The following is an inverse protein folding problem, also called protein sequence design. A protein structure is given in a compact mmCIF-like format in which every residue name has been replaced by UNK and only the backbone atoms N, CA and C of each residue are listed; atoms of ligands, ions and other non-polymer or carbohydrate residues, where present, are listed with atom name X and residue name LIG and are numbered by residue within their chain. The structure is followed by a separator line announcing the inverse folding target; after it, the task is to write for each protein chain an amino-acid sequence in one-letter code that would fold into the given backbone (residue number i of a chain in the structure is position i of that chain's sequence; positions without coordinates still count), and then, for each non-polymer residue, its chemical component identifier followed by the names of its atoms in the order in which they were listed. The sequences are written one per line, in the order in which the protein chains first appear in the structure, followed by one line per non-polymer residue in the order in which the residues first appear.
data_IF_142769750008
#
_entry.id   IF_142769750008
#
_cell.length_a   1.000
_cell.length_b   1.000
_cell.length_c   1.000
_cell.angle_alpha   90.00
_cell.angle_beta   90.00
_cell.angle_gamma   90.00
#
_symmetry.space_group_name_H-M   'P 1'
#
loop_
_entity.id
_entity.type
_entity.pdbx_description
1 polymer ?
#
# COMPACT_ATOMS: atom_id res chain seq x y z
N UNK A 1 22.40 14.99 32.43
CA UNK A 1 21.73 14.96 31.17
C UNK A 1 20.74 14.90 30.80
N UNK A 2 19.84 16.23 29.97
CA UNK A 2 18.55 16.32 29.99
C UNK A 2 18.37 15.26 28.87
N UNK A 3 16.96 14.40 28.92
CA UNK A 3 16.46 13.70 27.96
C UNK A 3 15.47 14.84 26.62
N UNK A 4 16.20 14.24 25.47
CA UNK A 4 15.93 14.69 24.49
C UNK A 4 14.94 14.31 24.12
N UNK A 5 13.52 14.83 23.82
CA UNK A 5 12.16 14.19 23.17
C UNK A 5 12.14 13.90 22.15
N UNK A 6 11.18 13.10 21.50
CA UNK A 6 11.19 12.54 20.20
C UNK A 6 11.04 14.28 19.07
N UNK A 7 10.15 14.36 19.55
CA UNK A 7 9.90 16.02 18.92
C UNK A 7 11.15 17.18 18.57
N UNK A 8 11.81 17.26 19.80
CA UNK A 8 13.21 18.03 19.63
C UNK A 8 14.32 17.21 18.35
N UNK A 9 14.27 15.94 18.74
CA UNK A 9 14.82 15.28 17.55
C UNK A 9 14.96 15.54 16.15
N UNK A 10 13.52 15.45 15.36
CA UNK A 10 13.32 15.66 14.48
C UNK A 10 13.31 17.29 13.88
N UNK A 11 12.88 18.23 14.44
CA UNK A 11 13.39 19.50 14.43
C UNK A 11 14.95 19.64 14.10
N UNK A 12 15.74 18.97 14.89
CA UNK A 12 17.48 19.66 14.11
C UNK A 12 17.84 18.92 13.64
N UNK A 13 17.32 17.66 12.98
CA UNK A 13 18.12 16.54 11.74
C UNK A 13 17.74 17.13 10.72
N UNK A 14 16.59 18.12 10.14
CA UNK A 14 16.56 19.01 9.25
C UNK A 14 17.25 20.17 9.00
N UNK A 15 18.77 20.23 9.64
CA UNK A 15 18.66 21.48 9.68
C UNK A 15 20.78 21.01 9.44
N UNK A 16 21.22 20.24 9.11
CA UNK A 16 22.50 20.27 8.77
C UNK A 16 22.93 19.19 7.91
N UNK A 17 22.92 19.27 6.37
CA UNK A 17 24.22 19.18 5.79
C UNK A 17 24.62 20.03 4.43
N UNK A 18 25.23 20.79 4.58
CA UNK A 18 25.51 21.38 3.73
C UNK A 18 27.26 21.09 3.39
N UNK A 19 27.45 20.15 2.42
CA UNK A 19 28.98 20.25 2.28
C UNK A 19 29.73 19.32 0.94
N UNK A 20 29.49 19.59 -0.04
CA UNK A 20 30.28 19.19 -0.61
C UNK A 20 30.89 18.21 -1.09
N UNK A 21 31.26 17.09 -2.00
CA UNK A 21 32.29 16.18 -2.83
C UNK A 21 31.79 15.12 -2.89
N UNK A 22 32.02 14.28 -3.87
CA UNK A 22 32.59 14.33 -5.23
C UNK A 22 31.98 12.72 -5.83
N UNK A 23 32.08 12.52 -7.56
CA UNK A 23 31.21 11.95 -8.02
C UNK A 23 32.01 10.41 -8.00
N UNK A 24 31.06 9.33 -8.08
CA UNK A 24 31.46 8.35 -9.42
C UNK A 24 29.95 7.81 -9.77
N UNK A 25 29.88 7.44 -10.91
CA UNK A 25 28.54 7.06 -11.94
C UNK A 25 27.89 5.93 -11.75
N UNK A 26 26.54 5.52 -10.98
CA UNK A 26 26.20 3.94 -11.52
C UNK A 26 24.52 4.71 -11.91
N UNK A 27 23.93 4.45 -12.85
CA UNK A 27 22.92 4.96 -13.82
C UNK A 27 21.39 4.17 -12.62
N UNK A 28 21.01 4.87 -11.65
CA UNK A 28 19.71 5.03 -11.46
C UNK A 28 18.97 5.21 -12.28
N UNK A 29 17.47 4.27 -12.46
CA UNK A 29 16.37 4.75 -12.96
C UNK A 29 15.59 5.82 -11.94
N UNK A 30 16.11 7.38 -12.66
CA UNK A 30 15.67 8.71 -12.67
C UNK A 30 14.16 8.33 -12.98
N UNK A 31 12.99 7.77 -11.82
CA UNK A 31 11.96 8.98 -12.26
C UNK A 31 11.67 10.68 -12.46
N UNK A 32 10.93 10.34 -13.37
CA UNK A 32 10.34 11.76 -13.95
C UNK A 32 10.02 12.74 -13.09
N UNK A 33 11.28 12.90 -12.21
CA UNK A 33 10.92 14.09 -11.30
C UNK A 33 11.85 14.82 -11.54
N UNK A 34 11.80 15.89 -12.53
CA UNK A 34 12.79 17.15 -12.91
C UNK A 34 11.75 18.36 -12.48
N UNK A 35 11.86 19.08 -11.78
CA UNK A 35 11.33 20.17 -11.53
C UNK A 35 11.76 21.11 -12.71
N UNK A 36 10.32 20.88 -13.86
CA UNK A 36 10.52 21.94 -14.96
C UNK A 36 10.19 23.27 -14.28
N UNK A 37 10.87 24.58 -14.50
CA UNK A 37 10.40 25.51 -13.98
C UNK A 37 8.99 25.48 -15.38
N UNK A 38 7.96 26.19 -14.39
CA UNK A 38 6.85 26.22 -14.63
C UNK A 38 6.96 27.45 -15.75
N UNK A 39 6.68 27.57 -17.21
CA UNK A 39 6.77 28.61 -17.92
C UNK A 39 5.36 29.49 -17.46
N UNK A 40 5.76 31.08 -17.51
CA UNK A 40 5.00 32.48 -17.23
C UNK A 40 3.86 31.86 -18.05
N UNK A 41 2.58 31.89 -17.89
CA UNK A 41 1.93 32.10 -19.02
C UNK A 41 1.64 34.09 -19.66
N UNK A 42 2.15 34.11 -20.44
CA UNK A 42 1.76 35.61 -21.57
C UNK A 42 0.70 35.38 -21.89
N UNK A 43 -0.61 36.73 -20.98
CA UNK A 43 -1.72 36.60 -21.43
C UNK A 43 -1.58 37.75 -22.59
N UNK A 44 -1.77 37.22 -23.44
CA UNK A 44 -2.24 37.52 -24.60
C UNK A 44 -3.72 37.92 -25.23
N UNK A 45 -4.35 39.11 -24.80
CA UNK A 45 -5.55 39.07 -24.95
C UNK A 45 -5.57 39.65 -26.31
N UNK A 46 -6.70 38.67 -27.10
CA UNK A 46 -7.11 38.85 -28.12
C UNK A 46 -8.98 39.11 -28.23
N UNK A 47 -8.86 40.15 -28.29
CA UNK A 47 -10.26 41.05 -28.36
C UNK A 47 -11.41 40.12 -29.73
N UNK A 48 -12.49 39.85 -29.20
CA UNK A 48 -13.36 39.11 -29.93
C UNK A 48 -14.56 39.47 -29.73
N UNK A 49 -15.07 40.22 -30.75
CA UNK A 49 -16.64 40.84 -30.87
C UNK A 49 -17.37 40.17 -30.61
N UNK A 50 -18.43 40.86 -29.64
CA UNK A 50 -19.80 40.63 -29.03
C UNK A 50 -20.80 40.60 -29.88
N UNK A 51 -21.59 39.29 -30.20
CA UNK A 51 -22.77 38.70 -30.20
C UNK A 51 -23.37 38.94 -29.05
N UNK A 52 -24.14 39.43 -28.67
CA UNK A 52 -25.25 38.83 -27.38
C UNK A 52 -26.39 38.33 -27.16
N UNK A 53 -26.60 36.98 -26.97
CA UNK A 53 -27.41 36.37 -26.93
C UNK A 53 -27.80 36.39 -24.82
N UNK A 54 -29.14 36.97 -24.90
CA UNK A 54 -30.01 36.68 -23.68
C UNK A 54 -29.80 35.67 -22.95
N UNK A 55 -28.98 35.26 -21.58
CA UNK A 55 -29.47 34.50 -21.27
C UNK A 55 -29.83 35.39 -19.52
N UNK A 56 -30.83 34.80 -18.82
CA UNK A 56 -31.14 35.58 -17.84
C UNK A 56 -29.85 34.86 -16.88
N UNK A 57 -28.99 35.80 -16.01
CA UNK A 57 -28.44 35.16 -15.10
C UNK A 57 -29.26 34.86 -13.98
N UNK A 58 -28.63 33.40 -13.72
CA UNK A 58 -28.47 33.04 -12.55
C UNK A 58 -27.83 33.80 -11.39
N UNK A 59 -28.49 34.55 -10.22
CA UNK A 59 -27.34 35.23 -9.42
C UNK A 59 -27.03 34.52 -8.51
N UNK A 60 -26.18 33.68 -8.73
CA UNK A 60 -24.77 33.00 -7.98
C UNK A 60 -25.10 33.84 -6.76
N UNK A 61 -25.76 33.48 -5.88
CA UNK A 61 -25.43 34.07 -4.21
C UNK A 61 -23.84 32.98 -3.86
N UNK A 62 -23.29 32.68 -3.96
CA UNK A 62 -21.85 32.21 -3.65
C UNK A 62 -21.36 33.23 -1.96
N UNK A 63 -22.07 32.75 -0.98
CA UNK A 63 -21.69 33.60 0.14
C UNK A 63 -20.12 33.42 -0.10
N UNK A 64 -19.76 34.50 0.10
CA UNK A 64 -18.18 34.42 0.49
C UNK A 64 -17.56 33.55 1.81
N UNK A 65 -16.97 32.89 1.77
CA UNK A 65 -16.26 32.10 3.02
C UNK A 65 -16.19 30.56 2.82
N UNK A 66 -16.49 29.65 1.99
CA UNK A 66 -15.46 28.39 1.66
C UNK A 66 -14.44 28.23 1.90
N UNK A 67 -13.94 27.40 2.94
CA UNK A 67 -12.60 27.36 3.28
C UNK A 67 -11.62 26.31 2.25
N UNK A 68 -10.68 27.10 1.92
CA UNK A 68 -9.56 25.79 0.77
C UNK A 68 -9.32 24.76 1.31
N UNK A 69 -10.25 23.94 0.65
CA UNK A 69 -9.31 22.80 1.32
C UNK A 69 -7.77 22.06 1.26
N UNK A 70 -7.68 21.69 2.02
CA UNK A 70 -5.85 21.57 2.03
C UNK A 70 -5.88 20.05 2.85
N UNK A 71 -4.90 19.53 2.24
CA UNK A 71 -4.18 18.46 2.67
C UNK A 71 -3.30 18.00 3.58
N UNK A 72 -3.22 17.07 4.32
CA UNK A 72 -3.95 16.28 4.47
C UNK A 72 -5.39 16.37 4.96
N UNK A 73 -6.63 16.17 4.27
CA UNK A 73 -7.86 15.99 5.20
C UNK A 73 -7.86 15.78 6.75
N UNK A 74 -8.91 16.57 7.56
CA UNK A 74 -8.95 15.33 8.66
C UNK A 74 -9.85 13.93 9.08
N UNK A 75 -8.73 13.05 9.92
CA UNK A 75 -9.15 11.99 9.43
C UNK A 75 -10.06 11.63 10.75
N UNK A 76 -11.36 10.83 10.02
CA UNK A 76 -12.00 10.47 11.25
C UNK A 76 -11.84 8.91 11.33
N UNK A 77 -12.35 8.43 12.57
CA UNK A 77 -12.30 6.66 12.29
C UNK A 77 -13.44 6.13 11.73
N UNK A 78 -13.78 5.26 10.89
CA UNK A 78 -14.08 4.60 10.02
C UNK A 78 -15.03 3.16 10.90
N UNK A 79 -16.03 2.79 10.87
CA UNK A 79 -16.55 1.29 10.84
C UNK A 79 -16.09 1.17 9.84
N UNK A 80 -14.87 -0.27 10.01
CA UNK A 80 -14.69 -1.22 8.68
C UNK A 80 -15.87 -2.19 8.07
N UNK A 81 -16.41 -2.71 9.14
CA UNK A 81 -18.13 -2.99 8.70
C UNK A 81 -18.90 -2.23 7.66
N UNK A 82 -18.97 -0.97 8.31
CA UNK A 82 -19.71 -0.37 7.75
C UNK A 82 -19.37 0.39 5.99
N UNK A 83 -18.05 0.19 5.75
CA UNK A 83 -17.31 1.02 4.76
C UNK A 83 -17.48 -0.55 4.32
N UNK A 84 -17.36 -1.57 4.57
CA UNK A 84 -16.86 -2.99 3.51
C UNK A 84 -18.56 -2.85 3.00
N UNK A 85 -19.57 -3.14 3.62
CA UNK A 85 -20.69 -2.81 2.91
C UNK A 85 -21.26 -1.95 1.75
N UNK A 86 -20.92 -0.79 2.52
CA UNK A 86 -20.70 0.15 1.22
C UNK A 86 -20.08 0.06 0.25
N UNK A 87 -19.01 -0.22 0.02
CA UNK A 87 -17.70 -0.55 -0.60
C UNK A 87 -18.40 -1.87 -1.98
N UNK A 88 -19.10 -2.91 -0.92
CA UNK A 88 -19.41 -4.22 -1.94
C UNK A 88 -20.83 -3.84 -2.44
N UNK A 89 -21.70 -2.94 -2.08
CA UNK A 89 -23.13 -2.33 -2.58
C UNK A 89 -22.90 -1.40 -3.64
N UNK A 90 -21.66 -0.41 -3.54
CA UNK A 90 -21.50 0.73 -4.18
C UNK A 90 -20.64 0.38 -5.97
N UNK A 91 -20.16 -0.63 -5.43
CA UNK A 91 -19.28 -1.52 -6.90
C UNK A 91 -20.43 -1.55 -8.35
N UNK A 92 -21.54 -1.97 -7.43
CA UNK A 92 -22.56 -2.51 -8.72
C UNK A 92 -23.00 -0.69 -8.97
N UNK A 93 -23.20 0.02 -8.13
CA UNK A 93 -23.99 1.07 -8.42
C UNK A 93 -22.84 2.07 -9.33
N UNK A 94 -21.80 2.47 -8.95
CA UNK A 94 -21.15 3.17 -9.42
C UNK A 94 -19.95 2.59 -10.90
N UNK A 95 -20.48 0.99 -11.02
CA UNK A 95 -19.56 0.63 -12.17
C UNK A 95 -18.59 0.49 -11.90
N UNK A 96 -17.89 0.14 -10.66
CA UNK A 96 -16.55 -0.81 -10.69
C UNK A 96 -15.52 -0.64 -9.10
N UNK A 97 -14.37 -0.80 -9.39
CA UNK A 97 -13.73 -0.54 -7.99
C UNK A 97 -13.25 0.09 -7.38
N UNK A 98 -12.57 0.70 -8.17
CA UNK A 98 -12.14 2.76 -7.50
C UNK A 98 -12.93 3.42 -7.31
N UNK A 99 -14.48 3.38 -7.81
CA UNK A 99 -15.24 4.46 -7.47
C UNK A 99 -15.90 4.26 -5.88
N UNK A 100 -16.34 2.81 -5.82
CA UNK A 100 -16.52 1.97 -4.89
C UNK A 100 -16.26 1.94 -3.25
N UNK A 101 -14.39 2.08 -3.77
CA UNK A 101 -13.41 2.22 -3.13
C UNK A 101 -13.51 3.84 -2.34
N UNK A 102 -13.36 4.80 -3.13
CA UNK A 102 -13.11 5.97 -2.75
C UNK A 102 -14.38 6.37 -2.14
N UNK A 103 -15.83 5.94 -2.87
CA UNK A 103 -16.81 6.71 -1.90
C UNK A 103 -16.75 5.63 -0.53
N UNK A 104 -16.58 4.64 -0.57
CA UNK A 104 -16.54 3.74 0.99
C UNK A 104 -15.77 4.64 1.67
N UNK A 105 -14.88 5.47 1.71
CA UNK A 105 -14.00 6.43 2.70
C UNK A 105 -14.97 7.62 2.48
N UNK A 106 -15.11 8.52 0.93
CA UNK A 106 -15.72 9.95 1.21
C UNK A 106 -17.60 10.08 1.48
N UNK A 107 -17.87 8.93 0.95
CA UNK A 107 -19.30 8.84 1.18
C UNK A 107 -19.71 8.79 2.75
N UNK A 108 -18.90 7.90 3.20
CA UNK A 108 -19.14 8.19 4.88
C UNK A 108 -18.68 9.02 5.64
N UNK A 109 -17.70 9.49 4.96
CA UNK A 109 -17.34 10.83 5.70
C UNK A 109 -18.23 12.21 5.55
N UNK A 110 -18.93 12.09 4.57
CA UNK A 110 -19.79 12.75 3.64
C UNK A 110 -21.02 13.19 4.42
N UNK A 111 -21.40 11.75 4.61
CA UNK A 111 -22.47 11.82 5.18
C UNK A 111 -22.58 11.90 6.98
N UNK A 112 -21.61 12.04 7.75
CA UNK A 112 -21.06 12.19 8.87
C UNK A 112 -20.64 13.88 9.30
N UNK A 113 -19.96 14.04 8.25
CA UNK A 113 -19.10 15.05 8.68
C UNK A 113 -19.40 16.61 7.78
N UNK A 114 -19.72 16.44 6.71
CA UNK A 114 -20.61 17.15 5.41
C UNK A 114 -18.91 17.84 4.68
N UNK A 115 -18.49 18.86 4.72
CA UNK A 115 -17.33 19.36 3.80
C UNK A 115 -15.95 19.36 5.00
N UNK A 116 -15.23 19.42 4.67
CA UNK A 116 -14.94 19.09 2.61
C UNK A 116 -15.48 17.63 1.82
N UNK A 117 -15.68 16.96 3.10
CA UNK A 117 -16.19 15.55 2.07
C UNK A 117 -16.79 15.15 1.23
N UNK A 118 -17.45 16.08 1.29
CA UNK A 118 -18.66 16.20 0.06
C UNK A 118 -18.80 17.00 -0.85
N UNK A 119 -17.26 17.57 -1.14
CA UNK A 119 -17.24 18.43 -2.21
C UNK A 119 -16.10 17.40 -3.73
N UNK A 120 -15.67 16.00 -3.07
CA UNK A 120 -15.23 14.87 -4.19
C UNK A 120 -16.75 14.67 -4.17
N UNK A 121 -16.52 14.19 -5.58
CA UNK A 121 -17.08 13.34 -6.89
C UNK A 121 -16.61 11.91 -6.64
N UNK A 122 -17.52 11.19 -6.30
CA UNK A 122 -17.14 9.79 -6.05
C UNK A 122 -16.61 8.69 -7.64
N UNK A 123 -17.19 9.82 -8.73
CA UNK A 123 -16.97 9.02 -10.09
C UNK A 123 -15.62 9.14 -10.33
N UNK A 124 -14.37 10.53 -9.43
CA UNK A 124 -13.15 10.25 -9.32
C UNK A 124 -12.71 9.16 -9.76
N UNK A 125 -12.92 7.96 -8.89
CA UNK A 125 -12.55 6.80 -8.73
C UNK A 125 -12.60 5.69 -10.08
N UNK A 126 -13.88 6.28 -11.00
CA UNK A 126 -14.24 5.11 -12.04
C UNK A 126 -13.41 4.85 -12.87
N UNK A 127 -12.45 5.88 -13.32
CA UNK A 127 -11.36 4.91 -14.66
C UNK A 127 -10.14 3.81 -14.07
N UNK A 128 -10.89 3.44 -12.50
CA UNK A 128 -10.08 2.13 -12.00
C UNK A 128 -10.82 1.08 -12.37
N UNK A 129 -11.84 1.20 -13.27
CA UNK A 129 -12.84 -0.21 -13.85
C UNK A 129 -11.40 -0.58 -14.36
N UNK A 130 -11.80 -2.37 -14.61
CA UNK A 130 -11.10 -2.85 -15.50
C UNK A 130 -9.51 -3.16 -15.57
N UNK A 131 -8.50 -2.67 -14.51
CA UNK A 131 -7.46 -2.65 -13.89
C UNK A 131 -7.31 -1.34 -14.87
N UNK A 132 -7.64 -0.07 -14.98
CA UNK A 132 -7.64 1.22 -15.80
C UNK A 132 -7.99 1.01 -17.29
N UNK A 133 -8.57 -0.12 -17.62
CA UNK A 133 -9.10 -0.01 -19.16
C UNK A 133 -8.01 -1.30 -19.53
N UNK A 134 -6.78 -1.23 -19.14
CA UNK A 134 -5.76 -2.50 -19.66
C UNK A 134 -5.22 -3.34 -18.63
N UNK A 135 -6.40 -3.58 -17.83
CA UNK A 135 -5.93 -4.81 -16.87
C UNK A 135 -4.64 -4.71 -15.90
N UNK A 136 -4.03 -3.62 -15.90
CA UNK A 136 -3.26 -3.21 -15.11
C UNK A 136 -3.44 -3.13 -13.85
N UNK A 137 -3.13 -2.15 -12.88
CA UNK A 137 -3.23 -1.94 -11.48
C UNK A 137 -4.87 -1.95 -10.97
N UNK A 138 -4.60 -2.70 -10.36
CA UNK A 138 -6.22 -2.87 -9.39
C UNK A 138 -6.97 -2.06 -9.01
N UNK A 139 -7.99 -1.60 -9.81
CA UNK A 139 -8.85 -0.29 -9.21
C UNK A 139 -9.29 -0.19 -8.14
N UNK A 140 -9.65 -1.68 -7.15
CA UNK A 140 -9.61 -1.02 -5.95
C UNK A 140 -8.62 -0.93 -5.15
N UNK A 141 -7.44 -1.02 -5.50
CA UNK A 141 -6.14 -0.83 -4.59
C UNK A 141 -5.78 1.03 -5.69
N UNK A 142 -6.66 1.71 -6.34
CA UNK A 142 -6.49 2.59 -7.33
C UNK A 142 -7.72 3.23 -6.33
N UNK A 143 -8.73 3.03 -5.95
CA UNK A 143 -9.62 3.52 -5.17
C UNK A 143 -9.06 4.08 -3.81
N UNK A 144 -8.20 3.12 -2.91
CA UNK A 144 -7.44 3.39 -1.70
C UNK A 144 -6.38 4.43 -1.91
N UNK A 145 -5.42 4.12 -3.61
CA UNK A 145 -4.66 5.27 -3.50
C UNK A 145 -5.06 6.62 -3.41
N UNK A 146 -6.03 7.02 -3.77
CA UNK A 146 -6.60 8.05 -3.87
C UNK A 146 -7.04 8.57 -2.51
N UNK A 147 -7.72 7.86 -1.89
CA UNK A 147 -8.21 7.77 -0.47
C UNK A 147 -6.78 8.02 0.41
N UNK A 148 -5.77 7.12 0.19
CA UNK A 148 -4.38 7.61 1.33
C UNK A 148 -4.08 8.86 0.48
N UNK A 149 -3.95 9.39 -0.44
CA UNK A 149 -3.47 10.71 -1.13
C UNK A 149 -4.38 11.87 -0.27
N UNK A 150 -5.73 12.27 0.39
CA UNK A 150 -6.57 12.59 1.07
C UNK A 150 -6.48 12.68 2.65
N UNK A 151 -5.46 11.26 2.95
CA UNK A 151 -5.54 11.33 4.82
C UNK A 151 -4.42 11.19 5.06
N UNK A 152 -3.06 10.90 4.18
CA UNK A 152 -2.00 10.32 4.31
C UNK A 152 -1.19 11.81 3.96
N UNK A 153 -0.01 12.45 5.07
CA UNK A 153 0.68 13.63 4.17
C UNK A 153 1.57 13.05 3.51
N UNK A 154 1.87 13.85 2.50
CA UNK A 154 3.04 13.02 1.38
C UNK A 154 3.92 12.41 1.71
N UNK A 155 4.57 12.92 2.12
CA UNK A 155 5.71 12.32 2.31
C UNK A 155 5.56 10.78 3.40
N UNK A 156 4.48 10.45 3.60
CA UNK A 156 4.32 9.27 3.47
C UNK A 156 3.60 8.14 2.94
N UNK A 157 2.72 8.71 2.34
CA UNK A 157 2.12 8.18 1.34
C UNK A 157 2.47 6.99 0.67
N UNK A 158 3.67 7.01 0.02
CA UNK A 158 4.38 5.56 -0.57
C UNK A 158 4.41 4.21 0.58
N UNK A 159 4.76 4.47 1.76
CA UNK A 159 4.79 3.59 2.85
C UNK A 159 3.39 3.12 2.98
N UNK A 160 2.75 3.75 3.05
CA UNK A 160 1.26 3.28 3.46
C UNK A 160 0.86 2.57 2.36
N UNK A 161 1.12 2.94 0.98
CA UNK A 161 0.57 2.23 0.11
C UNK A 161 0.88 0.88 -0.58
N UNK A 162 2.50 0.96 -0.22
CA UNK A 162 3.41 -0.20 -0.26
C UNK A 162 3.13 -1.64 0.62
N UNK A 163 2.81 -1.13 1.76
CA UNK A 163 1.98 -1.71 2.95
C UNK A 163 0.82 -2.72 2.38
N UNK A 164 -0.70 -1.75 1.74
CA UNK A 164 -1.60 -1.99 1.91
C UNK A 164 -1.15 -2.98 0.75
N UNK A 165 0.08 -2.66 -1.03
CA UNK A 165 0.35 -3.38 -1.51
C UNK A 165 0.64 -5.09 -1.47
N UNK A 166 1.57 -4.83 -0.62
CA UNK A 166 2.27 -6.13 -0.22
C UNK A 166 0.94 -6.80 0.70
N UNK A 167 0.41 -6.55 1.67
CA UNK A 167 -0.84 -7.41 1.88
C UNK A 167 -2.13 -7.78 1.20
N UNK A 168 -2.45 -6.85 0.06
CA UNK A 168 -3.07 -7.75 -0.87
C UNK A 168 -2.08 -8.66 -1.68
N UNK A 169 -0.73 -8.66 -2.11
CA UNK A 169 -0.38 -9.80 -3.10
C UNK A 169 0.08 -11.35 -1.79
N UNK A 170 0.06 -10.87 -0.93
CA UNK A 170 0.10 -11.44 0.19
C UNK A 170 -1.05 -12.78 1.14
N UNK A 171 -2.30 -11.98 0.89
CA UNK A 171 -3.04 -12.31 1.63
C UNK A 171 -4.22 -13.48 0.26
N UNK A 172 -4.87 -14.54 1.09
CA UNK A 172 -5.50 -15.31 0.19
C UNK A 172 -7.01 -14.19 0.34
N UNK A 173 -7.29 -13.92 -0.93
CA UNK A 173 -8.61 -12.98 -1.18
C UNK A 173 -9.98 -13.81 -1.86
N UNK A 174 -11.27 -12.86 -1.83
CA UNK A 174 -11.91 -12.12 -0.52
C UNK A 174 -11.93 -12.34 0.89
N UNK A 175 -11.58 -11.69 1.68
CA UNK A 175 -12.03 -12.40 3.22
C UNK A 175 -13.75 -11.86 3.22
N UNK A 176 -14.00 -10.72 2.70
CA UNK A 176 -15.67 -9.87 2.91
C UNK A 176 -16.37 -11.05 2.31
N UNK A 177 -17.76 -11.80 3.41
CA UNK A 177 -18.61 -12.65 2.17
C UNK A 177 -19.62 -11.76 1.27
N UNK A 178 -19.07 -12.10 0.14
CA UNK A 178 -20.00 -11.60 -1.17
C UNK A 178 -21.31 -12.74 -1.34
N UNK A 179 -22.15 -12.59 -2.00
CA UNK A 179 -23.23 -13.01 -2.71
C UNK A 179 -22.81 -14.39 -2.75
N UNK A 180 -21.56 -15.07 -3.63
CA UNK A 180 -21.24 -16.23 -3.99
C UNK A 180 -20.39 -16.77 -2.89
N UNK A 181 -19.97 -17.71 -2.03
CA UNK A 181 -19.33 -18.74 -1.81
C UNK A 181 -18.24 -19.28 -2.92
N UNK A 182 -16.95 -19.19 -3.33
CA UNK A 182 -16.24 -19.39 -4.25
C UNK A 182 -14.96 -19.61 -3.42
N UNK A 183 -13.80 -19.89 -4.44
CA UNK A 183 -12.38 -20.57 -3.99
C UNK A 183 -11.81 -18.70 -4.20
N UNK A 184 -11.05 -18.69 -2.66
CA UNK A 184 -10.24 -17.81 -2.49
C UNK A 184 -8.94 -17.90 -2.62
N UNK A 185 -8.12 -16.83 -3.22
CA UNK A 185 -6.99 -16.97 -3.87
C UNK A 185 -5.79 -15.77 -3.51
N UNK A 186 -4.79 -16.20 -3.41
CA UNK A 186 -3.39 -14.60 -3.40
C UNK A 186 -3.17 -14.91 -4.79
N UNK A 187 -3.22 -12.99 -5.06
CA UNK A 187 -2.75 -12.42 -6.24
C UNK A 187 -1.28 -12.14 -6.54
N UNK A 188 -0.92 -12.55 -7.84
CA UNK A 188 0.30 -12.49 -7.46
C UNK A 188 1.15 -11.94 -7.68
N UNK A 189 0.37 -10.23 -8.06
CA UNK A 189 0.89 -9.02 -8.35
C UNK A 189 -0.57 -8.16 -8.06
N UNK A 190 0.03 -7.01 -7.92
CA UNK A 190 -0.83 -5.50 -8.03
C UNK A 190 -2.10 -5.63 -9.21
N UNK A 191 -1.72 -6.38 -10.23
CA UNK A 191 -2.32 -6.36 -11.38
C UNK A 191 -3.46 -6.71 -11.35
N UNK A 192 -4.94 -6.27 -12.30
CA UNK A 192 -6.14 -6.67 -12.25
C UNK A 192 -6.38 -7.74 -12.93
N UNK A 193 -5.41 -8.03 -14.06
CA UNK A 193 -5.52 -9.04 -14.74
C UNK A 193 -4.44 -10.92 -14.17
N UNK A 194 -3.69 -10.57 -13.38
CA UNK A 194 -3.29 -11.46 -12.57
C UNK A 194 -3.94 -12.17 -11.44
N UNK A 195 -4.46 -11.20 -10.72
CA UNK A 195 -5.85 -11.40 -9.32
C UNK A 195 -6.35 -12.03 -10.13
N UNK A 196 -6.86 -11.53 -10.93
CA UNK A 196 -9.00 -11.90 -11.24
C UNK A 196 -7.78 -13.43 -12.27
N UNK A 197 -6.87 -13.48 -12.94
CA UNK A 197 -6.40 -14.42 -13.83
C UNK A 197 -6.84 -15.92 -12.88
N UNK A 198 -6.02 -15.89 -11.99
CA UNK A 198 -5.42 -16.76 -11.19
C UNK A 198 -7.01 -17.48 -10.05
N UNK A 199 -7.74 -15.90 -9.91
CA UNK A 199 -9.09 -16.60 -9.44
C UNK A 199 -10.55 -17.19 -10.50
N UNK A 200 -10.07 -16.83 -11.44
CA UNK A 200 -11.15 -17.38 -12.66
C UNK A 200 -10.82 -18.91 -13.13
N UNK A 201 -8.55 -18.95 -13.21
CA UNK A 201 -8.35 -20.28 -13.17
C UNK A 201 -9.13 -21.35 -12.04
N UNK A 202 -8.97 -20.59 -10.80
CA UNK A 202 -9.00 -21.60 -9.45
C UNK A 202 -10.38 -22.00 -9.42
N UNK A 203 -11.57 -20.87 -10.08
CA UNK A 203 -13.03 -20.78 -9.92
C UNK A 203 -13.68 -21.70 -10.63
N UNK A 204 -12.73 -21.86 -12.08
CA UNK A 204 -13.51 -22.43 -13.28
C UNK A 204 -14.10 -21.96 -14.38
N UNK A 205 -14.27 -20.61 -14.07
CA UNK A 205 -14.94 -19.66 -14.37
C UNK A 205 -14.18 -18.97 -15.91
N UNK A 206 -14.61 -18.96 -17.30
CA UNK A 206 -14.09 -18.89 -18.43
C UNK A 206 -14.39 -16.96 -19.07
N UNK A 207 -15.81 -17.06 -18.87
CA UNK A 207 -16.43 -15.97 -18.79
C UNK A 207 -16.33 -14.12 -17.90
N UNK A 208 -15.71 -13.52 -18.47
CA UNK A 208 -15.78 -12.42 -17.59
C UNK A 208 -16.51 -11.71 -17.05
N UNK A 209 -18.42 -11.91 -17.86
CA UNK A 209 -19.82 -11.55 -17.47
C UNK A 209 -20.07 -12.28 -16.33
N UNK A 210 -19.61 -13.64 -15.96
CA UNK A 210 -19.69 -14.42 -14.76
C UNK A 210 -20.30 -13.31 -13.80
N UNK A 211 -21.50 -14.02 -13.16
CA UNK A 211 -21.76 -13.31 -11.80
C UNK A 211 -20.74 -12.78 -10.41
N UNK A 212 -20.32 -14.52 -10.34
CA UNK A 212 -19.57 -15.14 -9.47
C UNK A 212 -18.40 -13.87 -9.49
N UNK A 213 -17.89 -13.70 -10.60
CA UNK A 213 -16.75 -12.93 -10.83
C UNK A 213 -16.87 -11.10 -10.09
N UNK A 214 -17.89 -10.61 -11.07
CA UNK A 214 -17.91 -9.09 -10.53
C UNK A 214 -18.58 -9.26 -8.82
N UNK A 215 -19.21 -10.44 -8.14
CA UNK A 215 -19.16 -10.40 -6.83
C UNK A 215 -18.31 -10.64 -6.01
N UNK A 216 -17.05 -10.93 -6.59
CA UNK A 216 -15.78 -11.60 -6.30
C UNK A 216 -14.93 -10.16 -6.41
N UNK A 217 -15.03 -9.28 -7.22
CA UNK A 217 -14.37 -8.07 -7.40
C UNK A 217 -15.10 -7.15 -6.49
N UNK A 218 -15.84 -6.86 -6.08
CA UNK A 218 -16.73 -6.29 -4.90
C UNK A 218 -16.57 -6.38 -3.33
N UNK A 219 -16.42 -8.04 -3.27
CA UNK A 219 -16.21 -8.51 -1.97
C UNK A 219 -14.77 -8.06 -2.25
N UNK A 220 -13.32 -8.06 -2.82
CA UNK A 220 -12.29 -7.84 -3.01
C UNK A 220 -12.24 -6.24 -2.83
N UNK A 221 -12.63 -5.58 -3.22
CA UNK A 221 -13.19 -4.36 -3.25
C UNK A 221 -13.37 -3.67 -1.40
N UNK A 222 -14.04 -4.71 -0.88
CA UNK A 222 -14.68 -4.17 0.39
C UNK A 222 -13.11 -4.58 1.31
N UNK A 223 -12.71 -5.17 1.21
CA UNK A 223 -11.44 -6.08 1.65
C UNK A 223 -10.05 -4.94 1.72
N UNK A 224 -10.21 -4.53 0.74
CA UNK A 224 -8.73 -3.70 0.27
C UNK A 224 -9.59 -2.26 1.06
N UNK A 225 -10.63 -1.67 0.79
CA UNK A 225 -11.08 -0.66 1.91
C UNK A 225 -10.85 -0.67 3.69
N UNK A 226 -11.45 -1.82 3.87
CA UNK A 226 -11.13 -2.54 5.24
C UNK A 226 -9.57 -2.49 5.77
N UNK A 227 -8.47 -2.63 4.98
CA UNK A 227 -7.18 -2.96 4.92
C UNK A 227 -6.83 -1.13 5.06
N UNK A 228 -7.03 -0.69 3.80
CA UNK A 228 -6.61 0.76 3.97
C UNK A 228 -7.05 1.87 5.36
N UNK A 229 -8.07 1.39 5.69
CA UNK A 229 -8.34 2.38 7.29
C UNK A 229 -7.91 1.51 7.92
N UNK A 230 -7.83 0.22 8.52
CA UNK A 230 -6.97 -0.04 9.26
C UNK A 230 -5.34 0.28 9.06
N UNK A 231 -4.59 0.45 7.96
CA UNK A 231 -3.02 1.20 7.80
C UNK A 231 -3.64 2.51 8.37
N UNK A 232 -4.44 3.29 7.94
CA UNK A 232 -4.63 4.99 7.94
C UNK A 232 -4.59 4.88 9.54
N UNK A 233 -5.47 4.20 10.42
CA UNK A 233 -5.40 4.10 11.89
C UNK A 233 -4.43 3.54 12.56
N UNK A 234 -3.43 2.92 12.36
CA UNK A 234 -2.02 2.33 12.40
C UNK A 234 -1.22 3.92 12.17
N UNK A 235 -1.06 4.52 11.34
CA UNK A 235 -0.66 5.56 11.00
C UNK A 235 -0.44 6.60 12.02
N UNK A 236 -2.13 6.96 12.24
CA UNK A 236 -2.78 7.98 13.34
C UNK A 236 -2.22 7.28 14.77
N UNK A 237 -1.99 6.24 14.77
CA UNK A 237 -1.81 5.58 16.30
C UNK A 237 -3.05 4.80 16.87
N UNK A 238 -4.28 4.96 16.06
CA UNK A 238 -5.78 4.79 16.26
C UNK A 238 -5.49 3.15 16.46
N UNK A 239 -5.08 2.38 15.57
CA UNK A 239 -4.95 1.18 15.96
C UNK A 239 -3.40 0.48 15.93
N UNK A 240 -3.53 -0.38 16.59
CA UNK A 240 -2.16 -0.94 16.93
C UNK A 240 -1.89 -2.06 15.16
N UNK A 241 -0.66 -1.78 15.09
CA UNK A 241 -0.31 -3.77 13.84
C UNK A 241 -0.62 -4.98 14.87
N UNK A 242 -1.51 -5.62 13.89
CA UNK A 242 -1.82 -6.73 13.97
C UNK A 242 -0.36 -7.52 14.33
N UNK A 243 0.14 -8.21 15.85
CA UNK A 243 1.03 -8.80 15.90
C UNK A 243 0.94 -10.14 14.68
N UNK A 244 1.65 -10.50 14.37
CA UNK A 244 1.51 -11.54 13.30
C UNK A 244 1.13 -12.43 13.54
N UNK A 245 -0.19 -12.89 13.33
CA UNK A 245 -0.36 -14.50 13.49
C UNK A 245 0.33 -15.56 12.74
N UNK A 246 1.03 -16.38 13.20
CA UNK A 246 2.48 -17.34 12.54
C UNK A 246 1.69 -18.13 12.15
N UNK A 247 1.47 -17.57 10.51
CA UNK A 247 0.89 -18.64 9.43
C UNK A 247 1.75 -19.75 9.32
N UNK A 248 1.90 -21.04 10.03
CA UNK A 248 2.66 -22.21 9.89
C UNK A 248 2.21 -22.39 8.59
N UNK A 249 3.57 -21.96 7.71
CA UNK A 249 3.00 -22.17 5.92
C UNK A 249 3.33 -24.17 5.57
N UNK A 250 2.86 -24.98 5.39
CA UNK A 250 3.36 -26.48 5.41
C UNK A 250 4.67 -26.30 4.79
N UNK A 251 5.83 -27.04 6.02
CA UNK A 251 7.44 -27.04 5.21
C UNK A 251 7.49 -28.41 4.44
N UNK A 252 7.64 -28.42 3.46
CA UNK A 252 7.79 -29.47 2.98
C UNK A 252 9.48 -30.18 3.59
N UNK A 253 10.12 -31.16 3.05
CA UNK A 253 10.56 -32.27 3.78
C UNK A 253 11.92 -31.30 3.82
N UNK A 254 12.54 -30.28 2.99
CA UNK A 254 13.56 -29.15 3.48
C UNK A 254 13.27 -27.83 3.36
N UNK A 255 12.21 -27.26 4.24
CA UNK A 255 12.05 -25.98 4.36
C UNK A 255 12.04 -26.07 6.37
N UNK A 256 12.67 -25.11 6.42
CA UNK A 256 12.73 -24.90 7.84
C UNK A 256 12.52 -23.54 7.94
N UNK A 257 11.62 -23.30 9.86
CA UNK A 257 11.27 -21.82 9.96
C UNK A 257 11.98 -21.57 10.87
N UNK A 258 12.69 -20.22 10.81
CA UNK A 258 13.81 -19.79 11.98
C UNK A 258 13.24 -18.66 12.10
N UNK A 259 13.67 -18.25 13.28
CA UNK A 259 12.61 -16.98 14.22
C UNK A 259 13.60 -16.02 14.77
N UNK A 260 13.48 -14.56 14.76
CA UNK A 260 15.02 -14.01 15.63
C UNK A 260 14.12 -12.61 15.82
N UNK A 261 14.51 -11.85 16.49
CA UNK A 261 14.04 -10.63 17.17
C UNK A 261 14.48 -9.57 16.80
N UNK A 262 13.53 -9.03 16.01
CA UNK A 262 13.98 -7.45 15.63
C UNK A 262 13.42 -6.35 15.96
N UNK A 263 13.37 -5.15 15.61
CA UNK A 263 13.39 -3.95 15.60
C UNK A 263 12.33 -3.50 16.37
N UNK A 264 10.85 -3.82 16.24
CA UNK A 264 9.54 -3.73 16.68
C UNK A 264 8.64 -5.54 16.66
N UNK A 265 9.62 -6.02 16.76
CA UNK A 265 8.89 -7.62 16.71
C UNK A 265 9.56 -8.62 16.51
N UNK A 266 8.96 -10.03 16.32
CA UNK A 266 9.67 -11.01 15.73
C UNK A 266 9.92 -11.29 14.52
N UNK A 267 11.12 -11.33 13.69
CA UNK A 267 11.42 -11.81 12.30
C UNK A 267 11.30 -12.98 11.86
N UNK A 268 10.25 -13.49 10.90
CA UNK A 268 10.66 -14.56 10.38
C UNK A 268 10.70 -14.92 9.20
N UNK A 269 11.69 -16.62 8.91
CA UNK A 269 12.18 -16.57 7.95
C UNK A 269 11.46 -18.22 7.78
N UNK A 270 11.66 -18.66 6.46
CA UNK A 270 11.40 -19.55 5.50
C UNK A 270 12.81 -19.92 4.82
N UNK A 271 13.57 -21.00 5.03
CA UNK A 271 14.92 -21.44 4.61
C UNK A 271 14.74 -22.39 3.92
N UNK A 272 14.73 -22.65 2.30
CA UNK A 272 14.70 -23.76 1.97
C UNK A 272 16.44 -24.46 1.35
N UNK A 273 16.58 -25.81 1.76
CA UNK A 273 18.00 -26.17 1.90
C UNK A 273 17.90 -27.49 0.48
N UNK A 274 18.79 -27.23 -0.28
CA UNK A 274 18.97 -28.28 -1.17
C UNK A 274 20.62 -28.65 -1.49
N UNK A 275 20.78 -29.74 -1.11
CA UNK A 275 22.23 -30.29 -1.24
C UNK A 275 23.43 -30.06 -0.59
N UNK A 276 22.78 -29.62 1.21
CA UNK A 276 23.08 -29.00 2.10
C UNK A 276 23.57 -27.50 2.07
N UNK A 277 23.18 -27.08 1.11
CA UNK A 277 23.30 -25.12 0.89
C UNK A 277 22.15 -24.72 1.02
N UNK A 278 21.75 -23.50 1.56
CA UNK A 278 20.90 -22.68 1.11
C UNK A 278 20.12 -22.41 -0.06
N UNK A 279 18.98 -22.90 -0.82
CA UNK A 279 18.31 -22.62 -2.10
C UNK A 279 17.53 -21.40 -2.40
N UNK A 280 16.62 -21.20 -0.81
CA UNK A 280 16.00 -20.46 -1.11
C UNK A 280 15.83 -19.61 0.38
N UNK A 281 15.56 -18.28 0.62
CA UNK A 281 15.20 -17.72 1.99
C UNK A 281 13.98 -16.33 1.78
N UNK A 282 12.61 -16.75 2.67
CA UNK A 282 11.76 -15.97 2.34
C UNK A 282 11.49 -15.52 3.71
N UNK A 283 11.16 -14.17 3.83
CA UNK A 283 10.78 -13.27 4.98
C UNK A 283 9.25 -13.52 4.96
N UNK A 284 8.76 -14.57 5.61
CA UNK A 284 7.61 -14.57 5.70
C UNK A 284 6.53 -13.68 6.71
N UNK A 285 7.11 -13.23 7.91
CA UNK A 285 6.45 -12.39 8.52
C UNK A 285 7.74 -11.38 9.16
N UNK A 286 7.40 -10.14 9.36
CA UNK A 286 8.38 -8.97 10.11
C UNK A 286 7.44 -7.78 10.25
N UNK A 287 7.69 -7.20 11.38
CA UNK A 287 7.15 -6.01 12.29
C UNK A 287 8.48 -4.51 12.39
N UNK A 288 9.29 -4.43 11.16
CA UNK A 288 10.13 -3.70 10.72
C UNK A 288 10.29 -2.36 10.82
N UNK A 289 10.52 -1.48 10.86
CA UNK A 289 10.46 0.25 10.43
C UNK A 289 10.66 0.02 9.34
N UNK A 290 9.62 0.75 8.67
CA UNK A 290 9.37 1.37 7.23
C UNK A 290 10.76 2.25 7.02
N UNK A 291 10.80 1.89 5.34
CA UNK A 291 11.96 2.87 5.26
C UNK A 291 13.61 2.43 5.64
N UNK A 292 13.12 1.85 6.79
CA UNK A 292 14.99 1.51 7.99
C UNK A 292 14.99 -0.11 7.19
N UNK A 293 14.07 -0.77 8.33
CA UNK A 293 14.41 -2.15 8.38
C UNK A 293 14.08 -3.38 7.28
N UNK A 294 13.28 -2.34 6.27
CA UNK A 294 12.39 -2.54 5.13
C UNK A 294 13.82 -2.97 3.77
N UNK A 295 14.56 -2.17 4.00
CA UNK A 295 15.32 -2.31 3.41
C UNK A 295 16.48 -3.43 3.36
N UNK A 296 16.63 -4.02 5.06
CA UNK A 296 17.18 -5.54 4.99
C UNK A 296 16.39 -6.53 4.80
N UNK A 297 14.94 -6.41 5.06
CA UNK A 297 14.09 -7.34 4.78
C UNK A 297 14.39 -7.73 2.82
N UNK A 298 14.70 -6.39 2.44
CA UNK A 298 14.39 -6.73 1.14
C UNK A 298 15.79 -7.35 0.02
N UNK A 299 16.90 -7.05 0.72
CA UNK A 299 17.54 -7.13 0.18
C UNK A 299 19.35 -8.59 0.80
N UNK A 300 18.61 -8.60 2.07
CA UNK A 300 19.93 -9.73 2.74
C UNK A 300 19.31 -11.01 2.56
N UNK A 301 17.92 -11.72 2.05
CA UNK A 301 17.33 -13.31 2.02
C UNK A 301 18.37 -13.69 0.67
N UNK A 302 18.64 -12.82 -0.33
CA UNK A 302 19.41 -13.51 -1.47
C UNK A 302 20.61 -13.52 -1.18
N UNK A 303 21.06 -12.57 -0.49
CA UNK A 303 22.91 -12.98 0.33
C UNK A 303 23.21 -13.98 0.77
N UNK A 304 22.23 -14.41 1.60
CA UNK A 304 22.11 -15.99 2.14
C UNK A 304 22.22 -17.48 1.12
N UNK A 305 21.80 -17.44 -0.38
CA UNK A 305 21.82 -18.08 -1.15
C UNK A 305 23.07 -18.83 -1.44
N UNK A 306 23.20 -20.12 -1.42
CA UNK A 306 24.61 -21.09 -1.41
C UNK A 306 25.52 -21.28 -0.67
N UNK A 307 24.95 -20.27 0.61
CA UNK A 307 25.84 -20.26 1.68
C UNK A 307 25.36 -21.89 2.73
N UNK A 308 26.16 -21.66 3.90
CA UNK A 308 25.88 -23.35 5.12
C UNK A 308 25.85 -23.29 6.04
N UNK A 309 26.61 -22.37 6.54
CA UNK A 309 27.41 -21.96 7.84
C UNK A 309 27.01 -20.92 8.48
N UNK A 310 26.83 -20.91 10.23
CA UNK A 310 27.04 -19.89 11.35
C UNK A 310 27.67 -18.91 10.45
N UNK A 311 29.00 -19.58 10.55
CA UNK A 311 30.30 -18.28 10.05
C UNK A 311 30.50 -17.24 8.32
N UNK A 312 29.45 -18.14 7.67
CA UNK A 312 29.27 -17.88 6.36
C UNK A 312 28.14 -17.06 6.22
N UNK A 313 27.29 -16.65 7.19
CA UNK A 313 25.86 -16.32 7.41
C UNK A 313 26.25 -14.97 8.36
N UNK A 314 27.28 -14.65 8.91
CA UNK A 314 27.72 -13.78 10.25
C UNK A 314 28.55 -12.54 9.43
N UNK A 315 29.10 -13.52 8.05
CA UNK A 315 30.01 -12.51 7.61
C UNK A 315 29.37 -11.71 6.38
N UNK A 316 28.05 -12.22 5.94
CA UNK A 316 27.16 -10.97 5.25
C UNK A 316 27.20 -9.85 5.72
N UNK A 317 26.85 -9.02 4.67
CA UNK A 317 27.06 -7.21 5.51
C UNK A 317 25.50 -6.74 5.84
N UNK A 318 25.78 -6.23 6.60
CA UNK A 318 24.47 -5.42 6.97
C UNK A 318 24.49 -4.41 6.38
N UNK A 319 23.10 -4.06 6.30
CA UNK A 319 22.36 -3.02 5.52
C UNK A 319 22.62 -1.32 6.25
N UNK A 320 23.38 -0.44 5.69
CA UNK A 320 23.27 0.76 6.16
C UNK A 320 22.20 1.34 6.80
N UNK A 321 22.44 2.00 8.23
CA UNK A 321 21.12 2.19 8.66
C UNK A 321 20.06 1.40 9.23
N UNK A 322 19.87 -0.11 9.01
CA UNK A 322 19.19 -0.89 9.14
C UNK A 322 20.00 -2.42 9.67
N UNK A 323 21.12 -1.91 10.82
CA UNK A 323 21.73 -3.01 12.06
C UNK A 323 21.45 -4.22 12.15
N UNK A 324 19.79 -3.49 13.00
CA UNK A 324 19.62 -4.46 13.54
C UNK A 324 18.76 -5.38 12.61
N UNK A 325 17.77 -5.14 12.08
CA UNK A 325 17.25 -5.91 11.42
C UNK A 325 17.94 -6.56 10.65
N UNK A 326 19.29 -6.11 10.24
CA UNK A 326 19.86 -7.46 9.74
C UNK A 326 20.91 -8.53 10.38
N UNK A 327 21.20 -7.66 11.54
CA UNK A 327 21.22 -9.08 11.84
C UNK A 327 20.33 -9.97 12.57
N UNK A 328 18.93 -9.51 12.97
CA UNK A 328 17.94 -9.94 13.26
C UNK A 328 17.52 -11.32 11.76
N UNK A 329 17.71 -11.15 10.66
CA UNK A 329 17.74 -11.96 9.76
C UNK A 329 18.74 -12.65 9.63
N UNK A 330 20.24 -12.92 10.02
CA UNK A 330 20.87 -13.37 10.02
C UNK A 330 20.86 -14.92 11.07
N UNK A 331 20.12 -14.00 12.20
CA UNK A 331 19.83 -14.63 13.77
C UNK A 331 18.63 -15.98 13.65
N UNK A 332 17.93 -14.95 12.55
CA UNK A 332 16.57 -16.00 12.04
C UNK A 332 16.96 -17.37 11.14
N UNK A 333 17.44 -16.65 9.82
CA UNK A 333 18.14 -18.04 9.09
C UNK A 333 19.30 -19.14 9.72
N UNK A 334 20.39 -18.78 10.95
CA UNK A 334 20.74 -19.62 11.77
C UNK A 334 19.89 -20.48 12.69
N UNK A 335 18.94 -20.18 13.40
CA UNK A 335 17.82 -20.70 13.47
C UNK A 335 17.14 -21.61 13.07
N UNK A 336 17.24 -20.97 11.57
CA UNK A 336 16.42 -22.36 10.86
C UNK A 336 17.24 -23.56 10.59
N UNK A 337 18.79 -23.15 10.22
CA UNK A 337 19.59 -24.13 10.10
C UNK A 337 19.90 -25.09 10.80
N UNK A 338 19.57 -24.16 12.31
CA UNK A 338 19.42 -25.31 13.48
C UNK A 338 18.59 -26.43 13.51
N UNK A 339 17.60 -26.39 13.21
CA UNK A 339 16.64 -27.54 13.26
C UNK A 339 17.01 -28.38 11.86
N UNK A 340 18.20 -28.49 11.17
CA UNK A 340 18.61 -29.59 10.14
C UNK A 340 18.84 -31.00 10.95
N UNK A 341 18.94 -32.24 10.50
CA UNK A 341 19.23 -33.30 10.93
C UNK A 341 20.30 -33.75 10.77
#
# INVERSE_FOLDING_TARGET
MKEITRREFLHKAGKTFVGVAAFAAVPTLTGCGQETKVPEATTAATELSSEEQSTTAIENNVTDNIPAIRLPLEWHELDKKEVQARVYEQWFKLGGCGAAVFDGFLGVLAEKYGYPYNQFPQEIGFLGHSGYTCGSYCGALGGATLAISLFIPKDNQDDVLKELQAWYTSTVLPIYDGEYDDVHTTAPSVNCVDSLGTWMSAAGVEERKDPRRKSRCAALSADVAAKTIELINIFYGIEKPAEAENAVTETGNNDYIGTAKGIEGDIQVKVTVDGGKISDVKVISHNETPNIGTKAIDTIPEKFIGLATPEEIDSVDAVSGATITSNALKEAVKDALSQIK
#
